data_IF_126125988479
#
_entry.id   IF_126125988479
#
_cell.length_a   1.000
_cell.length_b   1.000
_cell.length_c   1.000
_cell.angle_alpha   90.00
_cell.angle_beta   90.00
_cell.angle_gamma   90.00
#
_symmetry.space_group_name_H-M   'P 1'
#
loop_
_entity.id
_entity.type
_entity.pdbx_description
1 polymer ?
#
# COMPACT_ATOMS: atom_id res chain seq x y z
N UNK A 1 -14.68 23.03 2.60
CA UNK A 1 -15.38 21.76 3.11
C UNK A 1 -16.54 21.46 2.45
N UNK A 2 -17.20 22.53 2.02
CA UNK A 2 -18.51 22.40 0.67
C UNK A 2 -18.20 21.05 0.09
N UNK A 3 -17.20 20.72 -0.85
CA UNK A 3 -17.17 19.03 -1.75
C UNK A 3 -17.55 17.86 -1.00
N UNK A 4 -17.42 18.05 0.37
CA UNK A 4 -17.65 17.44 1.30
C UNK A 4 -18.71 16.90 1.65
N UNK A 5 -19.64 17.67 1.65
CA UNK A 5 -20.81 17.54 2.01
C UNK A 5 -21.10 17.03 3.47
N UNK A 6 -22.79 16.04 3.16
CA UNK A 6 -22.91 15.90 4.68
C UNK A 6 -22.27 14.84 4.85
N UNK A 7 -21.85 13.94 3.44
CA UNK A 7 -21.23 12.20 3.94
C UNK A 7 -19.70 12.68 4.29
N UNK A 8 -19.21 12.55 5.42
CA UNK A 8 -17.77 12.96 5.79
C UNK A 8 -16.68 11.54 6.05
N UNK A 9 -17.25 10.26 5.04
CA UNK A 9 -16.79 9.30 4.96
C UNK A 9 -15.71 9.46 3.51
N UNK A 10 -14.81 9.37 3.52
CA UNK A 10 -14.20 9.30 2.17
C UNK A 10 -13.30 7.71 2.01
N UNK A 11 -13.02 6.84 0.71
CA UNK A 11 -12.70 5.73 0.75
C UNK A 11 -10.93 6.19 0.07
N UNK A 12 -9.87 6.63 0.77
CA UNK A 12 -8.76 7.66 0.02
C UNK A 12 -7.90 7.00 -1.38
N UNK A 13 -7.78 7.02 -2.36
CA UNK A 13 -7.35 5.95 -3.44
C UNK A 13 -5.62 5.49 -2.56
N UNK A 14 -5.78 4.03 -3.22
CA UNK A 14 -4.56 3.43 -2.63
C UNK A 14 -3.56 2.96 -3.64
N UNK A 15 -2.49 1.88 -3.56
CA UNK A 15 -2.05 1.47 -4.22
C UNK A 15 -1.90 -0.62 -4.23
N UNK A 16 -2.81 -1.02 -5.05
CA UNK A 16 -2.80 -2.57 -4.82
C UNK A 16 -1.81 -3.47 -5.77
N UNK A 17 -1.51 -3.78 -5.07
CA UNK A 17 0.04 -4.46 -4.68
C UNK A 17 0.22 -6.12 -4.08
N UNK A 18 0.58 -6.52 -4.71
CA UNK A 18 0.68 -8.51 -4.29
C UNK A 18 1.78 -8.35 -3.52
N UNK A 19 2.17 -9.71 -2.28
CA UNK A 19 3.74 -9.68 -1.77
C UNK A 19 4.71 -9.50 -2.82
N UNK A 20 4.66 -10.46 -3.79
CA UNK A 20 5.67 -10.13 -4.62
C UNK A 20 5.87 -8.97 -5.42
N UNK A 21 4.87 -8.21 -5.68
CA UNK A 21 5.22 -6.93 -6.37
C UNK A 21 5.92 -6.33 -5.18
N UNK A 22 5.56 -5.85 -3.95
CA UNK A 22 6.80 -5.02 -2.86
C UNK A 22 7.84 -5.96 -2.57
N UNK A 23 8.06 -7.29 -2.67
CA UNK A 23 9.52 -8.03 -2.75
C UNK A 23 10.57 -7.68 -3.64
N UNK A 24 9.92 -7.54 -5.02
CA UNK A 24 10.48 -6.90 -5.80
C UNK A 24 11.21 -6.15 -5.78
N UNK A 25 10.13 -4.56 -5.22
CA UNK A 25 10.80 -3.37 -5.19
C UNK A 25 11.73 -3.20 -3.84
N UNK A 26 11.29 -3.83 -2.75
CA UNK A 26 12.48 -4.11 -1.91
C UNK A 26 13.79 -4.60 -2.21
N UNK A 27 14.01 -5.60 -3.17
CA UNK A 27 14.83 -5.64 -3.83
C UNK A 27 15.92 -4.55 -4.94
N UNK A 28 15.40 -3.99 -5.36
CA UNK A 28 15.15 -3.41 -6.38
C UNK A 28 16.22 -1.75 -5.31
N UNK A 29 15.37 -1.50 -4.63
CA UNK A 29 16.39 -0.75 -3.87
C UNK A 29 17.01 -0.77 -2.68
N UNK A 30 17.32 -2.02 -1.84
CA UNK A 30 18.01 -2.31 -1.08
C UNK A 30 18.94 -3.59 -0.88
N UNK A 31 18.45 -4.28 -2.19
CA UNK A 31 19.29 -5.46 -3.16
C UNK A 31 19.05 -6.76 -2.26
N UNK A 32 20.08 -8.50 -2.86
CA UNK A 32 19.36 -9.17 -2.10
C UNK A 32 19.49 -9.59 -0.34
N UNK A 33 20.63 -8.95 0.07
CA UNK A 33 21.08 -8.78 1.36
C UNK A 33 19.51 -8.36 2.24
N UNK A 34 18.62 -7.47 1.76
CA UNK A 34 17.12 -7.24 2.51
C UNK A 34 16.50 -8.25 2.29
N UNK A 35 16.59 -9.17 1.22
CA UNK A 35 15.27 -9.91 1.06
C UNK A 35 15.70 -11.10 1.89
N UNK A 36 16.76 -11.46 2.17
CA UNK A 36 17.22 -12.38 2.82
C UNK A 36 16.41 -12.31 4.48
N UNK A 37 16.64 -11.08 4.97
CA UNK A 37 15.93 -11.07 6.30
C UNK A 37 14.40 -11.58 6.38
N UNK A 38 14.27 -11.93 5.28
CA UNK A 38 12.72 -11.92 4.97
C UNK A 38 12.45 -13.75 5.24
N UNK A 39 11.23 -14.29 6.90
CA UNK A 39 11.10 -15.55 6.71
C UNK A 39 9.51 -15.25 6.30
N UNK A 40 9.47 -16.57 5.57
CA UNK A 40 8.07 -17.10 5.08
C UNK A 40 7.34 -17.71 6.17
N UNK A 41 6.31 -17.54 6.57
CA UNK A 41 5.87 -18.67 7.86
C UNK A 41 4.45 -18.39 7.38
N UNK A 42 3.23 -19.54 7.79
CA UNK A 42 2.16 -19.51 7.84
C UNK A 42 1.57 -19.21 9.16
N UNK A 43 0.75 -18.51 8.98
CA UNK A 43 -0.16 -18.48 10.22
C UNK A 43 -1.91 -18.25 9.60
N UNK A 44 -2.45 -19.32 9.78
CA UNK A 44 -3.80 -19.51 9.71
C UNK A 44 -4.91 -18.75 10.58
N UNK A 45 -4.55 -17.63 11.26
CA UNK A 45 -4.86 -16.75 11.95
C UNK A 45 -4.90 -15.27 11.53
N UNK A 46 -3.66 -15.18 11.18
CA UNK A 46 -3.33 -13.96 10.10
C UNK A 46 -4.01 -14.09 8.74
N UNK A 47 -4.03 -15.30 8.00
CA UNK A 47 -4.25 -15.44 6.83
C UNK A 47 -5.77 -15.31 6.89
N UNK A 48 -6.65 -16.06 7.68
CA UNK A 48 -8.19 -15.56 7.83
C UNK A 48 -8.78 -13.97 7.94
N UNK A 49 -7.65 -13.74 8.87
CA UNK A 49 -8.03 -12.03 9.20
C UNK A 49 -8.06 -11.38 7.38
N UNK A 50 -6.61 -11.51 7.37
CA UNK A 50 -6.46 -10.62 5.72
C UNK A 50 -7.15 -11.31 4.32
N UNK A 51 -7.07 -12.53 4.51
CA UNK A 51 -8.20 -12.94 3.57
C UNK A 51 -9.59 -11.80 3.25
N UNK A 52 -10.39 -11.34 4.97
CA UNK A 52 -11.55 -10.75 4.60
C UNK A 52 -11.24 -9.37 4.31
N UNK A 53 -9.84 -9.05 4.13
CA UNK A 53 -9.70 -7.23 3.46
C UNK A 53 -10.14 -7.17 2.29
N UNK A 54 -11.07 -5.87 1.58
CA UNK A 54 -10.85 -5.87 0.71
C UNK A 54 -9.48 -5.88 -0.20
N UNK A 55 -9.65 -6.67 -1.71
CA UNK A 55 -7.89 -6.11 -2.64
C UNK A 55 -8.32 -4.77 -2.96
N UNK A 56 -9.11 -4.20 -3.25
CA UNK A 56 -8.79 -3.23 -4.44
C UNK A 56 -10.06 -1.92 -3.94
N UNK A 57 -10.07 -1.05 -3.78
CA UNK A 57 -11.35 0.44 -3.66
C UNK A 57 -11.49 0.85 -4.38
N UNK A 58 -12.60 1.29 -5.34
CA UNK A 58 -13.08 2.61 -6.09
C UNK A 58 -12.86 3.68 -5.28
N UNK A 59 -11.92 4.83 -5.46
CA UNK A 59 -11.73 5.66 -5.06
C UNK A 59 -12.14 6.74 -5.67
N UNK A 60 -12.97 7.40 -6.23
CA UNK A 60 -13.84 8.21 -7.28
C UNK A 60 -13.81 9.12 -6.50
N UNK A 61 -14.41 9.30 -4.93
CA UNK A 61 -14.92 10.49 -4.70
C UNK A 61 -13.42 11.24 -3.91
N UNK A 62 -12.26 10.26 -3.39
CA UNK A 62 -11.22 11.07 -3.39
C UNK A 62 -10.50 11.92 -4.20
N UNK A 63 -10.45 10.94 -5.53
CA UNK A 63 -9.93 11.25 -6.83
C UNK A 63 -10.20 12.53 -6.95
N UNK A 64 -11.47 12.90 -7.48
CA UNK A 64 -12.37 14.16 -7.19
C UNK A 64 -12.27 15.20 -6.37
N UNK A 65 -11.81 14.92 -5.52
CA UNK A 65 -11.61 15.83 -4.67
C UNK A 65 -9.79 16.29 -4.51
N UNK A 66 -8.86 15.79 -5.68
CA UNK A 66 -7.78 15.87 -5.47
C UNK A 66 -6.73 15.42 -5.13
N UNK A 67 -7.53 14.14 -4.25
CA UNK A 67 -6.43 13.19 -3.44
C UNK A 67 -5.54 12.17 -4.56
N UNK A 68 -4.31 11.79 -4.18
CA UNK A 68 -3.55 10.92 -5.01
C UNK A 68 -2.85 9.64 -4.26
N UNK A 69 -2.56 8.85 -5.06
CA UNK A 69 -1.78 7.48 -4.31
C UNK A 69 -0.47 7.82 -4.85
N UNK A 70 0.48 6.86 -4.50
CA UNK A 70 1.48 6.57 -5.14
C UNK A 70 1.54 5.50 -6.36
N UNK A 71 2.32 5.91 -7.44
CA UNK A 71 2.18 4.95 -8.27
C UNK A 71 2.99 3.64 -8.88
N UNK A 72 3.76 3.36 -7.60
CA UNK A 72 4.15 2.00 -7.22
C UNK A 72 4.60 1.45 -6.29
N UNK A 73 5.12 0.78 -5.90
CA UNK A 73 5.89 0.20 -4.77
C UNK A 73 7.03 0.44 -4.47
N UNK A 74 7.96 1.12 -5.09
CA UNK A 74 8.99 1.74 -5.12
C UNK A 74 8.90 3.36 -4.87
N UNK A 75 7.85 3.79 -5.04
CA UNK A 75 7.52 5.40 -4.57
C UNK A 75 7.25 5.24 -3.36
N UNK A 76 6.45 4.01 -2.12
CA UNK A 76 6.36 4.22 -1.11
C UNK A 76 7.72 3.91 0.03
N UNK A 77 9.15 2.70 -1.00
CA UNK A 77 9.97 2.80 -0.45
C UNK A 77 10.86 3.90 -0.50
N UNK A 78 10.87 4.74 -1.50
CA UNK A 78 11.48 5.85 -1.88
C UNK A 78 11.61 6.74 -0.40
N UNK A 79 9.99 7.16 -0.44
CA UNK A 79 9.09 7.97 0.29
C UNK A 79 10.19 7.49 1.60
N UNK A 80 9.67 6.33 2.43
CA UNK A 80 10.38 6.09 3.84
C UNK A 80 11.69 6.33 3.60
N UNK A 81 12.24 6.09 2.94
CA UNK A 81 14.18 6.17 2.80
C UNK A 81 14.35 7.85 3.17
N UNK A 82 13.87 8.45 2.21
CA UNK A 82 13.59 9.90 2.66
C UNK A 82 13.62 10.36 4.16
N UNK A 83 12.15 10.22 4.75
CA UNK A 83 11.89 10.34 5.74
C UNK A 83 12.83 9.73 7.10
N UNK A 84 13.08 8.50 6.83
CA UNK A 84 13.98 7.88 7.74
C UNK A 84 15.30 7.52 7.17
N UNK A 85 16.42 8.46 7.18
CA UNK A 85 17.86 7.95 6.57
C UNK A 85 18.65 7.51 7.65
#
# INVERSE_FOLDING_TARGET
TEPLGADRAITVPGLTATVADQLAALQRAAGPAALKLITRLSDPAVEKIVGGWALEFTATRALNLGFQADSSFDDIIAAHLAENP
#
